data_IF_209077875008
#
_entry.id   IF_209077875008
#
_cell.length_a   1.000
_cell.length_b   1.000
_cell.length_c   1.000
_cell.angle_alpha   90.00
_cell.angle_beta   90.00
_cell.angle_gamma   90.00
#
_symmetry.space_group_name_H-M   'P 1'
#
loop_
_entity.id
_entity.type
_entity.pdbx_description
1 polymer ?
#
# COMPACT_ATOMS: atom_id res chain seq x y z
N UNK A 1 -16.89 24.23 16.15
CA UNK A 1 -17.39 23.06 15.84
C UNK A 1 -17.42 23.08 14.33
N UNK A 2 -15.87 22.11 13.51
CA UNK A 2 -15.80 21.59 12.87
C UNK A 2 -16.39 20.58 12.14
N UNK A 3 -17.39 20.92 11.22
CA UNK A 3 -18.44 19.89 11.25
C UNK A 3 -18.15 18.69 10.08
N UNK A 4 -17.61 17.82 10.35
CA UNK A 4 -17.09 16.68 9.99
C UNK A 4 -17.68 16.14 8.92
N UNK A 5 -16.91 16.17 7.30
CA UNK A 5 -17.94 15.91 5.89
C UNK A 5 -17.98 14.08 6.34
N UNK A 6 -18.83 14.39 6.14
CA UNK A 6 -19.47 12.47 6.06
C UNK A 6 -18.69 11.78 5.09
N UNK A 7 -18.44 10.62 5.27
CA UNK A 7 -17.37 9.82 4.46
C UNK A 7 -18.35 9.44 3.91
N UNK A 8 -17.53 9.60 2.19
CA UNK A 8 -19.05 9.10 0.72
C UNK A 8 -19.32 7.63 1.13
N UNK A 9 -20.22 7.25 0.22
CA UNK A 9 -20.46 5.74 0.37
C UNK A 9 -19.78 4.27 -0.18
N UNK A 10 -19.25 5.16 -1.35
CA UNK A 10 -18.36 4.69 -1.79
C UNK A 10 -16.72 4.28 -0.96
N UNK A 11 -16.53 5.11 -0.51
CA UNK A 11 -15.51 4.51 0.90
C UNK A 11 -15.84 4.06 2.05
N UNK A 12 -17.09 3.90 1.83
CA UNK A 12 -17.79 2.95 3.02
C UNK A 12 -17.57 1.46 2.39
N UNK A 13 -18.14 1.30 1.30
CA UNK A 13 -17.97 0.10 0.82
C UNK A 13 -16.38 -0.62 0.24
N UNK A 14 -15.61 0.33 0.19
CA UNK A 14 -14.29 -0.05 -0.06
C UNK A 14 -13.40 -0.77 0.97
N UNK A 15 -13.89 -0.12 2.39
CA UNK A 15 -13.25 -1.14 3.57
C UNK A 15 -14.10 -1.91 4.46
N UNK A 16 -15.43 -2.01 4.01
CA UNK A 16 -16.18 -2.65 5.00
C UNK A 16 -15.85 -4.18 5.20
N UNK A 17 -15.11 -4.47 3.72
CA UNK A 17 -14.53 -6.39 4.05
C UNK A 17 -13.19 -6.28 4.59
N UNK A 18 -12.37 -4.68 5.16
CA UNK A 18 -10.92 -4.79 5.44
C UNK A 18 -11.15 -5.08 7.16
N UNK A 19 -9.64 -5.47 7.48
CA UNK A 19 -9.43 -5.41 9.03
C UNK A 19 -8.55 -4.49 8.92
N UNK A 20 -8.94 -3.86 10.39
CA UNK A 20 -7.97 -2.32 10.73
C UNK A 20 -6.70 -2.62 10.03
N UNK A 21 -5.52 -3.48 10.00
CA UNK A 21 -4.86 -3.13 9.24
C UNK A 21 -4.33 -3.23 7.54
N UNK A 22 -5.39 -3.65 7.03
CA UNK A 22 -6.06 -3.48 5.49
C UNK A 22 -6.56 -2.01 5.42
N UNK A 23 -7.18 -1.87 5.97
CA UNK A 23 -7.61 -0.17 6.11
C UNK A 23 -6.75 0.31 6.47
N UNK A 24 -5.64 0.55 6.72
CA UNK A 24 -4.72 1.23 7.29
C UNK A 24 -3.63 1.52 5.68
N UNK A 25 -3.19 0.42 5.94
CA UNK A 25 -2.37 0.15 4.55
C UNK A 25 -2.99 0.53 3.59
N UNK A 26 -4.11 0.14 2.71
CA UNK A 26 -4.66 0.54 1.94
C UNK A 26 -4.86 2.21 1.57
N UNK A 27 -5.48 3.09 2.95
CA UNK A 27 -5.46 4.14 3.39
C UNK A 27 -3.98 4.89 2.65
N UNK A 28 -3.00 4.36 3.27
CA UNK A 28 -1.58 4.92 3.15
C UNK A 28 -1.10 4.59 1.45
N UNK A 29 -1.74 3.83 1.08
CA UNK A 29 -1.25 3.21 0.08
C UNK A 29 -1.75 4.08 -1.16
N UNK A 30 -3.07 4.13 -0.67
CA UNK A 30 -4.04 5.39 -2.15
C UNK A 30 -2.98 6.65 -2.11
N UNK A 31 -2.81 7.56 -0.20
CA UNK A 31 -2.11 9.04 -0.45
C UNK A 31 -0.63 8.86 -0.67
N UNK A 32 -0.42 7.53 -1.14
CA UNK A 32 1.33 7.71 -1.50
C UNK A 32 1.99 8.04 0.04
N UNK A 33 1.34 8.28 1.32
CA UNK A 33 1.94 8.74 2.78
C UNK A 33 2.15 7.03 3.64
N UNK A 34 3.15 6.54 2.90
CA UNK A 34 3.31 5.02 3.54
C UNK A 34 4.84 4.77 3.90
N UNK A 35 4.99 3.55 4.60
CA UNK A 35 6.98 3.56 5.36
C UNK A 35 7.36 2.98 3.89
N UNK A 36 7.32 3.30 2.53
CA UNK A 36 8.04 3.43 1.65
C UNK A 36 9.00 4.08 1.40
N UNK A 37 10.36 4.12 0.65
CA UNK A 37 11.36 4.76 0.57
C UNK A 37 11.19 6.03 0.04
N UNK A 38 10.32 6.56 -1.26
CA UNK A 38 9.78 7.81 -1.94
C UNK A 38 9.37 8.41 -0.53
N UNK A 39 8.70 8.19 0.32
CA UNK A 39 7.06 8.93 1.25
C UNK A 39 9.01 9.45 1.96
N UNK A 40 9.31 8.03 2.60
CA UNK A 40 10.50 8.32 3.69
C UNK A 40 11.48 9.51 3.49
N UNK A 41 11.80 9.40 2.01
CA UNK A 41 12.95 9.81 1.50
C UNK A 41 12.48 11.83 1.75
N UNK A 42 11.08 12.02 1.35
CA UNK A 42 10.81 12.85 1.07
C UNK A 42 10.06 13.49 2.39
N UNK A 43 9.91 12.80 3.48
CA UNK A 43 9.88 13.29 4.66
C UNK A 43 11.67 13.94 5.70
N UNK A 44 12.17 13.37 4.49
CA UNK A 44 14.00 13.74 5.58
C UNK A 44 13.72 12.34 6.43
N UNK A 45 13.36 11.12 6.16
CA UNK A 45 13.66 10.38 7.63
C UNK A 45 15.33 9.75 7.92
N UNK A 46 15.87 10.04 8.40
CA UNK A 46 17.03 9.65 8.97
C UNK A 46 17.46 8.66 8.39
N UNK A 47 18.52 8.31 7.40
CA UNK A 47 19.40 7.19 7.17
C UNK A 47 18.53 6.91 6.00
N UNK A 48 17.61 7.87 5.46
CA UNK A 48 16.50 7.45 4.25
C UNK A 48 17.08 8.49 3.27
N UNK A 49 18.35 8.22 2.41
CA UNK A 49 18.75 9.58 1.55
C UNK A 49 18.08 9.56 0.06
N UNK A 50 17.75 8.30 -0.44
CA UNK A 50 16.92 8.63 -1.78
C UNK A 50 15.20 7.52 -1.74
N UNK A 51 14.72 8.33 -2.40
CA UNK A 51 13.24 7.23 -2.37
C UNK A 51 13.60 6.27 -3.76
N UNK A 52 14.26 6.35 -4.05
CA UNK A 52 14.66 4.68 -5.47
C UNK A 52 14.60 3.35 -4.80
N UNK A 53 13.85 2.56 -5.19
CA UNK A 53 13.59 1.64 -4.88
C UNK A 53 14.63 0.63 -5.26
N UNK A 54 15.44 -0.42 -4.31
CA UNK A 54 16.42 -1.43 -4.10
C UNK A 54 16.79 -2.44 -5.52
N UNK A 55 15.71 -1.81 -6.00
CA UNK A 55 15.69 -2.59 -7.91
C UNK A 55 16.23 -1.69 -9.20
N UNK A 56 16.35 -0.67 -8.27
CA UNK A 56 16.88 0.24 -9.40
C UNK A 56 16.19 0.47 -10.39
N UNK A 57 15.03 0.29 -10.53
CA UNK A 57 13.79 0.83 -11.81
C UNK A 57 13.35 2.01 -11.43
N UNK A 58 13.27 2.79 -10.33
CA UNK A 58 12.44 3.98 -10.05
C UNK A 58 12.14 4.28 -8.64
N UNK A 59 11.37 5.29 -7.97
CA UNK A 59 11.18 5.72 -7.48
C UNK A 59 10.23 4.06 -6.24
N UNK A 60 10.39 3.95 -4.60
CA UNK A 60 9.73 3.12 -4.21
C UNK A 60 8.54 3.62 -3.76
N UNK A 61 7.39 3.03 -4.66
CA UNK A 61 5.82 3.77 -4.30
C UNK A 61 4.77 2.38 -4.22
N UNK A 62 3.57 2.23 -3.83
CA UNK A 62 2.78 1.50 -3.81
C UNK A 62 2.36 0.66 -5.16
N UNK A 63 2.29 1.60 -5.87
CA UNK A 63 2.46 1.30 -7.36
C UNK A 63 3.98 0.81 -8.63
N UNK A 64 4.86 1.30 -7.62
CA UNK A 64 6.05 0.63 -8.24
C UNK A 64 6.03 -0.83 -7.82
N UNK A 65 6.16 -1.62 -6.36
CA UNK A 65 5.91 -2.59 -5.64
C UNK A 65 5.16 -3.68 -6.54
N UNK A 66 4.03 -3.06 -6.73
CA UNK A 66 3.04 -4.32 -7.32
C UNK A 66 3.19 -4.26 -8.97
N UNK A 67 3.55 -3.29 -9.73
CA UNK A 67 3.27 -3.33 -11.02
C UNK A 67 4.97 -3.82 -11.77
N UNK A 68 5.85 -3.02 -11.19
CA UNK A 68 6.80 -2.63 -11.79
C UNK A 68 8.68 -3.46 -11.14
N UNK A 69 8.73 -3.50 -9.95
CA UNK A 69 9.06 -3.84 -8.66
C UNK A 69 9.83 -5.93 -9.53
N UNK A 70 10.81 -6.08 -9.27
CA UNK A 70 11.38 -7.57 -9.76
C UNK A 70 11.66 -7.94 -8.49
N UNK A 71 12.47 -7.14 -7.64
CA UNK A 71 12.58 -7.50 -6.32
C UNK A 71 11.33 -8.12 -5.15
N UNK A 72 10.07 -8.37 -5.76
CA UNK A 72 8.96 -8.71 -5.42
C UNK A 72 8.12 -10.15 -5.87
N UNK A 73 7.77 -10.74 -5.45
CA UNK A 73 6.99 -11.82 -6.07
C UNK A 73 5.77 -11.46 -7.03
N UNK A 74 5.60 -11.70 -8.54
CA UNK A 74 4.85 -11.27 -9.11
C UNK A 74 3.64 -11.49 -8.75
N UNK A 75 3.26 -10.19 -8.69
CA UNK A 75 1.51 -10.60 -8.28
C UNK A 75 0.66 -11.00 -9.58
N UNK A 76 -0.45 -11.20 -9.51
CA UNK A 76 -1.49 -11.68 -10.28
C UNK A 76 -1.69 -10.54 -11.66
N UNK A 77 -1.28 -9.09 -11.16
CA UNK A 77 -1.16 -8.21 -12.36
C UNK A 77 -1.12 -7.93 -12.85
N UNK A 78 -0.85 -8.13 -14.27
CA UNK A 78 -0.27 -7.42 -15.36
C UNK A 78 0.36 -6.17 -15.36
N UNK A 79 1.77 -6.01 -16.12
CA UNK A 79 2.53 -4.25 -16.44
C UNK A 79 1.76 -4.09 -17.16
N UNK A 80 0.76 -2.90 -16.76
CA UNK A 80 0.33 -2.14 -17.11
C UNK A 80 -1.75 -2.03 -16.59
N UNK A 81 -1.64 -2.73 -15.61
CA UNK A 81 -2.82 -2.85 -14.90
C UNK A 81 -3.13 -1.21 -13.93
N UNK A 82 -4.12 -0.45 -14.16
CA UNK A 82 -4.44 0.63 -13.53
C UNK A 82 -4.36 0.79 -12.16
N UNK A 83 -3.34 1.56 -11.84
CA UNK A 83 -2.92 1.46 -10.78
C UNK A 83 -4.25 2.40 -9.91
N UNK A 84 -4.74 3.50 -10.16
CA UNK A 84 -5.97 3.60 -9.43
C UNK A 84 -7.33 2.99 -9.53
N UNK A 85 -7.41 2.40 -10.35
CA UNK A 85 -8.33 0.94 -10.57
C UNK A 85 -8.38 -0.28 -8.74
N UNK A 86 -7.20 -0.86 -8.87
CA UNK A 86 -6.77 -2.01 -7.81
C UNK A 86 -6.58 -1.02 -6.74
N UNK A 87 -6.61 0.26 -6.60
CA UNK A 87 -6.57 1.00 -5.32
C UNK A 87 -7.81 1.55 -5.36
N UNK A 88 -8.97 1.95 -5.47
CA UNK A 88 -10.21 2.47 -5.43
C UNK A 88 -11.80 1.12 -6.02
N UNK A 89 -11.15 0.12 -6.28
CA UNK A 89 -12.64 -1.13 -6.53
C UNK A 89 -12.13 -1.93 -4.89
N UNK A 90 -13.09 -2.11 -4.32
CA UNK A 90 -13.68 -3.09 -3.34
C UNK A 90 -12.57 -4.35 -3.06
N UNK A 91 -12.98 -4.93 -4.07
CA UNK A 91 -12.32 -6.52 -4.26
C UNK A 91 -10.57 -6.07 -4.42
N UNK A 92 -10.57 -5.33 -5.35
CA UNK A 92 -9.20 -5.33 -6.14
C UNK A 92 -8.37 -4.48 -4.95
N UNK A 93 -9.16 -3.71 -4.27
CA UNK A 93 -8.01 -3.08 -2.97
C UNK A 93 -7.72 -3.84 -1.68
N UNK A 94 -9.19 -4.90 -1.62
CA UNK A 94 -8.65 -5.79 -0.72
C UNK A 94 -7.54 -6.43 -0.90
N UNK A 95 -6.94 -7.35 -2.20
CA UNK A 95 -6.36 -7.94 -2.44
C UNK A 95 -4.65 -6.64 -2.40
N UNK A 96 -5.11 -5.73 -2.68
CA UNK A 96 -3.73 -4.82 -2.66
C UNK A 96 -3.50 -4.97 -1.27
N UNK A 97 -4.36 -4.38 -0.24
CA UNK A 97 -4.09 -4.41 1.31
C UNK A 97 -3.41 -5.35 1.45
N UNK A 98 -3.67 -6.83 1.00
CA UNK A 98 -3.27 -8.04 1.75
C UNK A 98 -2.04 -8.22 1.26
N UNK A 99 -2.07 -8.20 0.10
CA UNK A 99 -0.72 -8.42 -0.41
C UNK A 99 0.39 -7.13 -0.24
N UNK A 100 0.39 -5.98 0.15
CA UNK A 100 1.43 -5.10 0.76
C UNK A 100 1.66 -5.23 2.15
N UNK A 101 0.81 -5.92 2.88
CA UNK A 101 1.06 -6.66 4.58
C UNK A 101 2.04 -8.05 4.42
N UNK A 102 1.77 -9.06 3.22
CA UNK A 102 2.28 -9.82 3.34
C UNK A 102 3.76 -9.19 2.51
N UNK A 103 3.90 -8.52 2.07
CA UNK A 103 5.17 -8.32 1.07
C UNK A 103 6.67 -7.80 1.54
N UNK A 104 6.07 -7.71 3.25
CA UNK A 104 7.40 -8.03 4.26
C UNK A 104 8.22 -5.89 4.37
N UNK A 105 8.05 -5.43 3.37
CA UNK A 105 8.78 -4.17 3.01
C UNK A 105 8.08 -3.06 4.01
N UNK A 106 7.04 -3.52 4.50
CA UNK A 106 6.38 -2.10 5.77
C UNK A 106 6.07 -3.28 6.76
N UNK A 107 7.21 -2.55 7.98
CA UNK A 107 7.68 -3.45 9.17
C UNK A 107 6.94 -3.22 9.95
N UNK A 108 6.22 -1.76 10.14
CA UNK A 108 5.05 -1.30 10.53
C UNK A 108 3.56 -2.50 10.59
N UNK A 109 3.70 -3.24 10.16
CA UNK A 109 2.49 -3.91 9.46
C UNK A 109 2.84 -5.58 9.73
N UNK A 110 4.24 -6.00 10.56
CA UNK A 110 5.19 -7.39 11.03
C UNK A 110 3.95 -7.62 11.97
N UNK A 111 3.34 -7.34 12.87
CA UNK A 111 2.26 -7.77 13.65
C UNK A 111 1.30 -8.15 12.88
N UNK A 112 0.66 -7.53 12.07
CA UNK A 112 -0.84 -8.21 11.55
C UNK A 112 -0.35 -9.09 10.52
N UNK A 113 1.06 -9.39 9.61
CA UNK A 113 1.50 -10.13 8.73
C UNK A 113 1.51 -11.82 9.69
N UNK A 114 1.88 -11.75 10.73
CA UNK A 114 1.99 -12.46 11.99
C UNK A 114 0.33 -13.54 12.17
N UNK A 115 -0.43 -12.25 12.65
CA UNK A 115 -1.92 -12.74 13.17
C UNK A 115 -2.72 -13.08 12.22
N UNK A 116 -2.63 -12.71 10.55
CA UNK A 116 -3.24 -12.79 9.62
C UNK A 116 -2.97 -13.49 8.71
N UNK A 117 -2.08 -14.06 8.34
CA UNK A 117 -1.00 -14.72 7.03
C UNK A 117 0.22 -15.63 7.41
N UNK A 118 0.01 -15.80 8.60
CA UNK A 118 1.45 -16.54 9.08
C UNK A 118 0.73 -18.14 9.28
N UNK A 119 0.26 -19.23 8.21
CA UNK A 119 0.46 -20.28 8.31
C UNK A 119 1.38 -20.64 7.32
#
# INVERSE_FOLDING_TARGET
>A
MIKGRQPDQNSLKLYSQLRKAEISVLFQGRTGRIGLRRFLASARVSGIESGECLCGKGKETVEHILLFCDNQPQTFWSRGAQFQKLISEPDLGALVARQLIKSERLGQFGLARKLLYSQ
#
